data_IF_623755402002
#
_entry.id   IF_623755402002
#
_cell.length_a   1.000
_cell.length_b   1.000
_cell.length_c   1.000
_cell.angle_alpha   90.00
_cell.angle_beta   90.00
_cell.angle_gamma   90.00
#
_symmetry.space_group_name_H-M   'P 1'
#
loop_
_entity.id
_entity.type
_entity.pdbx_description
1 polymer ?
#
# COMPACT_ATOMS: atom_id res chain seq x y z
N UNK A 1 2.39 0.82 13.43
CA UNK A 1 2.57 -0.17 12.41
C UNK A 1 3.88 -0.76 12.48
N UNK A 2 5.25 -0.21 12.05
CA UNK A 2 6.01 -1.31 11.76
C UNK A 2 6.77 -2.07 13.07
N UNK A 3 7.11 -1.28 14.20
CA UNK A 3 7.34 -2.71 15.70
C UNK A 3 5.77 -3.54 15.39
N UNK A 4 4.64 -3.48 15.25
CA UNK A 4 3.51 -4.47 14.78
C UNK A 4 4.54 -5.38 13.87
N UNK A 5 4.43 -5.08 12.58
CA UNK A 5 4.69 -5.91 11.78
C UNK A 5 6.01 -6.73 12.39
N UNK A 6 7.41 -6.28 12.57
CA UNK A 6 8.66 -6.87 13.32
C UNK A 6 7.98 -7.63 14.25
N UNK A 7 7.29 -7.51 15.50
CA UNK A 7 6.95 -8.65 16.18
C UNK A 7 6.57 -10.12 15.66
N UNK A 8 5.26 -9.60 14.29
CA UNK A 8 4.64 -10.73 13.97
C UNK A 8 5.62 -11.08 12.85
N UNK A 9 6.82 -10.55 12.62
CA UNK A 9 7.34 -11.69 11.87
C UNK A 9 8.76 -12.01 12.53
N UNK A 10 9.06 -11.66 13.50
CA UNK A 10 9.52 -12.45 14.26
C UNK A 10 9.91 -14.08 15.37
N UNK A 11 7.83 -13.77 14.38
CA UNK A 11 7.29 -15.39 15.07
C UNK A 11 7.13 -16.31 13.71
N UNK A 12 7.47 -16.06 12.84
CA UNK A 12 7.63 -16.62 11.81
C UNK A 12 5.92 -16.41 10.62
N UNK A 13 5.33 -15.62 11.10
CA UNK A 13 4.46 -15.25 10.17
C UNK A 13 4.66 -13.91 9.19
N UNK A 14 3.67 -13.96 8.22
CA UNK A 14 3.84 -12.88 6.88
C UNK A 14 2.90 -11.77 7.86
N UNK A 15 3.53 -11.10 6.99
CA UNK A 15 2.59 -9.31 7.16
C UNK A 15 2.22 -8.87 6.27
N UNK A 16 1.11 -8.45 6.00
CA UNK A 16 0.85 -7.20 5.00
C UNK A 16 0.77 -5.59 5.86
N UNK A 17 0.86 -4.68 5.52
CA UNK A 17 1.17 -3.62 6.00
C UNK A 17 0.64 -2.34 4.85
N UNK A 18 -1.08 -2.00 5.42
CA UNK A 18 -1.87 -0.93 5.00
C UNK A 18 -1.66 0.01 5.18
N UNK A 19 -1.07 1.05 4.46
CA UNK A 19 -1.09 2.54 5.21
C UNK A 19 -0.43 3.67 3.66
N UNK A 20 -1.05 4.84 4.00
CA UNK A 20 -0.62 5.97 2.79
C UNK A 20 0.67 5.87 2.38
N UNK A 21 1.99 5.90 3.14
CA UNK A 21 3.27 5.65 3.17
C UNK A 21 3.23 7.11 2.56
N UNK A 22 3.42 8.02 2.26
CA UNK A 22 3.34 9.49 1.60
C UNK A 22 4.88 9.46 1.43
N UNK A 23 5.46 9.14 2.62
CA UNK A 23 6.99 9.90 2.87
C UNK A 23 7.89 8.92 2.39
N UNK A 24 9.12 9.26 1.66
CA UNK A 24 10.06 8.49 1.08
C UNK A 24 10.68 7.18 2.63
N UNK A 25 10.94 8.18 3.08
CA UNK A 25 11.34 7.53 4.61
C UNK A 25 10.13 6.74 5.12
N UNK A 26 9.48 6.60 5.25
CA UNK A 26 8.08 5.99 5.76
C UNK A 26 7.99 4.29 5.08
N UNK A 27 8.30 4.55 3.70
CA UNK A 27 8.74 3.40 2.95
C UNK A 27 9.64 2.62 2.86
N UNK A 28 10.95 3.30 3.08
CA UNK A 28 12.19 2.94 3.51
C UNK A 28 12.62 2.08 4.82
N UNK A 29 11.62 2.62 5.66
CA UNK A 29 11.90 1.92 6.86
C UNK A 29 10.42 1.53 7.28
N UNK A 30 9.74 0.65 6.52
CA UNK A 30 9.07 -0.61 6.54
C UNK A 30 9.74 -1.65 6.10
N UNK A 31 10.05 -1.27 4.88
CA UNK A 31 10.92 -2.16 3.76
C UNK A 31 12.25 -2.47 4.75
N UNK A 32 13.16 -1.98 5.57
CA UNK A 32 14.09 -2.14 6.98
C UNK A 32 13.68 -3.10 7.57
N UNK A 33 12.67 -3.04 8.27
CA UNK A 33 11.81 -3.96 9.08
C UNK A 33 11.96 -5.26 8.41
N UNK A 34 11.60 -5.38 7.07
CA UNK A 34 11.75 -6.83 6.47
C UNK A 34 13.01 -7.08 6.30
N UNK A 35 14.02 -6.06 6.03
CA UNK A 35 15.37 -6.69 6.26
C UNK A 35 16.27 -7.02 6.75
N UNK A 36 15.82 -6.25 8.47
CA UNK A 36 16.09 -7.18 9.48
C UNK A 36 15.50 -8.23 10.05
N UNK A 37 14.42 -8.76 9.41
CA UNK A 37 13.90 -9.97 9.73
C UNK A 37 14.39 -11.13 8.61
N UNK A 38 15.13 -10.44 7.78
CA UNK A 38 15.50 -11.61 6.88
C UNK A 38 14.49 -12.30 5.89
N UNK A 39 13.34 -11.07 5.85
CA UNK A 39 12.09 -11.57 5.38
C UNK A 39 11.96 -11.18 4.20
N UNK A 40 11.20 -11.43 3.04
CA UNK A 40 11.37 -11.23 1.50
C UNK A 40 10.29 -9.82 1.62
N UNK A 41 10.19 -8.57 1.28
CA UNK A 41 9.29 -7.87 0.84
C UNK A 41 9.21 -7.57 -0.49
N UNK A 42 7.54 -7.03 -0.40
CA UNK A 42 6.56 -7.02 -1.65
C UNK A 42 6.37 -5.50 -1.48
N UNK A 43 6.58 -4.63 -1.97
CA UNK A 43 6.22 -3.47 -2.06
C UNK A 43 5.08 -3.11 -3.42
N UNK A 44 3.76 -3.18 -3.21
CA UNK A 44 2.24 -2.32 -4.27
C UNK A 44 2.16 -1.38 -3.62
N UNK A 45 2.09 -0.28 -4.61
CA UNK A 45 1.25 0.68 -4.74
C UNK A 45 0.37 1.17 -5.61
N UNK A 46 -0.87 1.45 -4.65
CA UNK A 46 -2.33 1.16 -5.43
C UNK A 46 -2.50 3.01 -6.02
N UNK A 47 -2.78 2.68 -7.00
CA UNK A 47 -3.01 4.09 -7.73
C UNK A 47 -4.69 4.08 -8.70
N UNK A 48 -5.31 5.57 -8.39
CA UNK A 48 -6.76 5.52 -9.19
C UNK A 48 -6.77 6.92 -9.90
N UNK A 49 -7.51 7.10 -10.48
CA UNK A 49 -7.88 8.35 -10.36
C UNK A 49 -8.71 9.48 -9.65
N UNK A 50 -8.48 10.83 -9.04
CA UNK A 50 -9.28 11.10 -8.02
C UNK A 50 -10.70 10.87 -8.01
N UNK A 51 -11.26 11.55 -9.36
CA UNK A 51 -13.04 10.66 -9.62
C UNK A 51 -13.44 9.42 -8.35
N UNK A 52 -12.54 8.34 -8.89
CA UNK A 52 -12.70 7.38 -8.60
C UNK A 52 -12.55 7.12 -6.97
N UNK A 53 -11.80 7.24 -6.78
CA UNK A 53 -11.56 7.28 -5.55
C UNK A 53 -12.42 8.20 -4.49
N UNK A 54 -12.63 9.47 -4.65
CA UNK A 54 -13.63 10.06 -4.49
C UNK A 54 -15.00 9.32 -4.31
N UNK A 55 -15.62 9.28 -4.95
CA UNK A 55 -16.84 7.86 -5.41
C UNK A 55 -16.96 7.15 -4.78
N UNK A 56 -15.40 6.41 -4.28
CA UNK A 56 -15.32 5.33 -3.72
C UNK A 56 -15.58 5.70 -1.77
N UNK A 57 -14.93 6.72 -1.87
CA UNK A 57 -14.89 7.02 0.07
C UNK A 57 -16.16 7.50 0.34
N UNK A 58 -16.53 8.41 -0.69
CA UNK A 58 -18.13 9.00 -0.79
C UNK A 58 -19.56 7.65 -0.27
N UNK A 59 -18.78 6.47 -0.79
CA UNK A 59 -19.80 5.30 -0.72
C UNK A 59 -19.92 4.09 0.12
N UNK A 60 -18.48 4.43 0.80
CA UNK A 60 -18.13 3.23 2.15
C UNK A 60 -19.01 4.09 3.23
N UNK A 61 -19.09 2.52 3.89
CA UNK A 61 -19.94 2.45 4.82
C UNK A 61 -19.17 1.53 5.96
N UNK A 62 -18.77 1.70 7.02
CA UNK A 62 -18.41 0.73 8.18
C UNK A 62 -16.51 0.42 7.54
N UNK A 63 -16.15 1.61 7.37
CA UNK A 63 -14.47 2.14 7.07
C UNK A 63 -13.63 2.14 8.33
N UNK A 64 -12.79 1.18 8.25
CA UNK A 64 -11.52 1.66 10.08
C UNK A 64 -10.73 3.23 9.69
N UNK A 65 -10.93 3.23 8.42
CA UNK A 65 -10.41 4.51 7.98
C UNK A 65 -11.46 6.22 8.38
N UNK A 66 -10.84 7.00 8.78
CA UNK A 66 -11.98 8.31 8.76
C UNK A 66 -11.57 9.35 6.89
N UNK A 67 -11.28 8.73 6.24
CA UNK A 67 -10.85 9.14 4.64
C UNK A 67 -12.27 9.29 4.03
N UNK A 68 -12.34 11.02 3.95
CA UNK A 68 -13.25 11.44 3.30
C UNK A 68 -12.74 12.07 1.92
N UNK A 69 -13.46 12.61 0.81
CA UNK A 69 -13.26 13.10 0.21
C UNK A 69 -11.91 14.02 -0.05
N UNK A 70 -11.96 15.14 1.04
CA UNK A 70 -11.26 15.86 1.32
C UNK A 70 -9.57 15.56 1.37
N UNK A 71 -9.94 14.31 2.59
CA UNK A 71 -8.63 13.44 2.59
C UNK A 71 -8.14 13.43 1.12
N UNK A 72 -8.56 12.57 0.61
CA UNK A 72 -8.00 12.32 -0.83
C UNK A 72 -7.56 13.36 -1.36
N UNK A 73 -8.35 14.22 -2.12
CA UNK A 73 -7.55 15.69 -2.36
C UNK A 73 -6.77 16.61 -2.30
N UNK A 74 -6.35 16.41 -0.40
CA UNK A 74 -5.00 16.48 0.51
C UNK A 74 -3.91 15.40 -0.04
N UNK A 75 -4.26 14.55 0.09
CA UNK A 75 -3.28 13.47 -0.72
C UNK A 75 -2.58 13.46 -1.97
N UNK A 76 -3.34 14.32 -2.76
CA UNK A 76 -3.13 14.34 -4.29
C UNK A 76 -2.02 15.47 -4.24
N UNK A 77 -1.97 16.09 -3.18
CA UNK A 77 -0.88 17.37 -3.04
C UNK A 77 0.56 16.95 -2.22
N UNK A 78 0.29 15.66 -1.86
CA UNK A 78 1.98 14.94 -1.15
C UNK A 78 2.87 15.16 -2.06
N UNK A 79 4.43 15.28 -1.25
CA UNK A 79 5.76 14.92 -2.38
C UNK A 79 5.77 13.71 -2.07
N UNK A 80 5.45 13.03 -2.75
CA UNK A 80 5.53 11.15 -2.95
C UNK A 80 6.92 11.23 -2.58
N UNK A 81 7.91 11.60 -3.59
CA UNK A 81 8.61 11.29 -3.92
C UNK A 81 8.92 10.44 -4.75
N UNK A 82 10.11 10.10 -4.89
CA UNK A 82 10.29 8.61 -5.81
C UNK A 82 9.45 7.12 -5.17
N UNK A 83 8.65 6.58 -6.03
CA UNK A 83 8.07 5.41 -5.69
C UNK A 83 8.62 4.33 -6.37
N UNK A 84 9.56 3.58 -5.66
CA UNK A 84 10.16 2.26 -5.76
C UNK A 84 9.39 0.72 -5.72
N UNK A 85 7.79 1.13 -5.71
CA UNK A 85 7.15 -0.26 -5.05
C UNK A 85 6.66 -0.43 -6.54
N UNK A 86 6.12 -1.90 -6.71
CA UNK A 86 4.97 -1.83 -7.79
C UNK A 86 3.84 -1.59 -7.92
N UNK A 87 4.04 -0.04 -8.91
CA UNK A 87 2.57 0.61 -9.48
C UNK A 87 1.54 -0.15 -9.59
N UNK A 88 0.24 -0.29 -9.21
CA UNK A 88 -0.81 -1.20 -9.51
C UNK A 88 -1.91 -0.43 -9.86
N UNK A 89 -2.83 -0.34 -10.90
CA UNK A 89 -4.01 0.56 -10.96
C UNK A 89 -5.04 -0.35 -10.22
N UNK A 90 -6.12 0.93 -9.84
CA UNK A 90 -6.87 0.49 -8.75
C UNK A 90 -7.80 0.61 -9.45
N UNK A 91 -8.18 1.30 -10.85
CA UNK A 91 -9.41 2.02 -11.35
C UNK A 91 -10.34 1.42 -11.66
N UNK A 92 -10.25 0.32 -11.96
CA UNK A 92 -11.22 -1.09 -11.95
C UNK A 92 -11.55 -1.31 -10.66
N UNK A 93 -12.38 -2.66 -10.72
CA UNK A 93 -13.10 -2.86 -9.28
C UNK A 93 -12.65 -3.47 -8.59
N UNK A 94 -12.52 -3.67 -7.46
CA UNK A 94 -11.72 -4.32 -6.02
C UNK A 94 -11.30 -5.30 -6.79
N UNK A 95 -11.80 -6.30 -7.63
CA UNK A 95 -11.51 -7.81 -8.23
C UNK A 95 -10.73 -7.62 -9.38
N UNK A 96 -10.38 -6.66 -10.08
CA UNK A 96 -9.00 -6.35 -10.64
C UNK A 96 -8.23 -5.91 -10.40
N UNK A 97 -8.37 -5.15 -9.53
CA UNK A 97 -7.06 -4.66 -8.20
C UNK A 97 -6.05 -5.34 -8.04
N UNK A 98 -7.16 -6.69 -7.65
CA UNK A 98 -6.84 -8.19 -6.63
C UNK A 98 -6.16 -8.72 -7.69
N UNK A 99 -6.77 -8.85 -8.57
CA UNK A 99 -6.40 -9.89 -10.05
C UNK A 99 -4.76 -9.34 -10.35
N UNK A 100 -4.86 -7.98 -10.00
CA UNK A 100 -3.34 -7.15 -11.00
C UNK A 100 -2.23 -7.15 -9.81
N UNK A 101 -2.71 -7.10 -8.64
CA UNK A 101 -2.12 -7.34 -7.14
C UNK A 101 -1.10 -9.10 -7.15
N UNK A 102 -2.09 -9.67 -7.25
CA UNK A 102 -1.69 -11.43 -7.37
C UNK A 102 -0.60 -11.24 -8.45
N UNK A 103 -0.82 -10.94 -9.84
CA UNK A 103 -0.08 -11.02 -10.89
C UNK A 103 1.30 -10.22 -10.78
N UNK A 104 1.29 -9.45 -9.78
CA UNK A 104 2.37 -8.53 -9.59
C UNK A 104 3.51 -9.31 -8.34
N UNK A 105 2.72 -10.21 -7.33
CA UNK A 105 3.56 -10.91 -6.65
C UNK A 105 4.20 -11.93 -6.78
N UNK A 106 3.40 -12.69 -8.18
CA UNK A 106 3.78 -13.77 -8.70
C UNK A 106 4.98 -13.67 -9.55
N UNK A 107 4.98 -11.95 -10.27
CA UNK A 107 6.30 -11.87 -10.96
C UNK A 107 7.82 -10.79 -10.47
N UNK A 108 7.27 -10.61 -8.97
CA UNK A 108 8.37 -9.82 -8.44
C UNK A 108 9.77 -10.58 -8.38
N UNK A 109 9.71 -12.33 -7.98
CA UNK A 109 10.63 -13.12 -7.91
C UNK A 109 12.06 -13.38 -9.29
N UNK A 110 11.23 -12.79 -10.03
CA UNK A 110 11.99 -13.39 -11.37
C UNK A 110 12.59 -11.97 -11.92
N UNK A 111 13.19 -10.86 -11.63
CA UNK A 111 14.35 -9.99 -12.06
C UNK A 111 15.70 -10.24 -11.00
#
# INVERSE_FOLDING_TARGET
LRQRARTALQTGHSVIADAVHARPEERRALEAVATEQAARFDGLWLDAPEPVLTARVDARRGDASDADARVVRQQRNYRLGEIGWHKISAAGTPEDTHARARHALAHIDRQ
#
